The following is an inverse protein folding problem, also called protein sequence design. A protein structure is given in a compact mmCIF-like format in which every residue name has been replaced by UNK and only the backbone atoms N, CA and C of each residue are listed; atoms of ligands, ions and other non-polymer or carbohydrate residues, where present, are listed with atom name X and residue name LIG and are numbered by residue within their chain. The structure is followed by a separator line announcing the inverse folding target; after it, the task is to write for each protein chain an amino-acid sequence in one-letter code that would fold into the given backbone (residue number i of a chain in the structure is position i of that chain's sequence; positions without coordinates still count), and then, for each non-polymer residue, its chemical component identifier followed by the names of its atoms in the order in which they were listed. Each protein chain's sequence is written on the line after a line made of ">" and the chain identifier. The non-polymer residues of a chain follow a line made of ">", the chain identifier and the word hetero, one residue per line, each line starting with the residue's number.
data_IF_076644305180
#
_entry.id   IF_076644305180
#
_cell.length_a   1.000
_cell.length_b   1.000
_cell.length_c   1.000
_cell.angle_alpha   90.00
_cell.angle_beta   90.00
_cell.angle_gamma   90.00
#
_symmetry.space_group_name_H-M   'P 1'
#
loop_
_entity.id
_entity.type
_entity.pdbx_description
1 polymer ?
#
# COMPACT_ATOMS: atom_id res chain seq x y z
N UNK A 1 23.43 9.41 -41.83
CA UNK A 1 24.17 9.05 -40.38
C UNK A 1 24.16 10.22 -39.96
N UNK A 2 23.94 9.42 -38.62
CA UNK A 2 23.25 10.40 -37.05
C UNK A 2 24.83 11.48 -36.86
N UNK A 3 24.28 12.69 -37.10
CA UNK A 3 25.62 14.03 -37.27
C UNK A 3 26.21 13.85 -35.33
N UNK A 4 27.53 13.80 -35.55
CA UNK A 4 28.12 13.67 -34.29
C UNK A 4 27.66 14.64 -33.07
N UNK A 5 27.01 15.59 -32.99
CA UNK A 5 25.93 16.48 -32.65
C UNK A 5 25.38 15.98 -31.83
N UNK A 6 24.48 15.25 -32.79
CA UNK A 6 23.37 14.83 -32.12
C UNK A 6 23.60 13.17 -31.13
N UNK A 7 24.53 12.77 -31.24
CA UNK A 7 25.01 12.05 -30.32
C UNK A 7 25.26 12.18 -29.03
N UNK A 8 26.60 13.54 -29.47
CA UNK A 8 26.95 14.50 -28.31
C UNK A 8 25.49 15.11 -27.12
N UNK A 9 24.80 14.85 -28.06
CA UNK A 9 23.55 15.23 -26.98
C UNK A 9 22.88 14.30 -26.46
N UNK A 10 22.65 13.20 -26.92
CA UNK A 10 22.02 11.75 -26.58
C UNK A 10 22.57 11.61 -25.17
N UNK A 11 23.75 11.63 -25.45
CA UNK A 11 25.35 11.24 -24.08
C UNK A 11 24.76 12.37 -22.97
N UNK A 12 24.85 13.41 -23.03
CA UNK A 12 24.67 14.16 -22.17
C UNK A 12 23.03 14.54 -21.47
N UNK A 13 21.97 14.27 -22.34
CA UNK A 13 20.12 13.83 -22.23
C UNK A 13 20.73 12.28 -20.71
N UNK A 14 21.31 11.53 -21.35
CA UNK A 14 21.28 10.37 -20.58
C UNK A 14 22.44 10.16 -19.35
N UNK A 15 23.48 11.63 -19.24
CA UNK A 15 23.78 11.53 -17.82
C UNK A 15 23.48 12.69 -17.22
N UNK A 16 22.00 13.65 -17.51
CA UNK A 16 21.69 14.36 -16.54
C UNK A 16 20.47 13.57 -16.21
N UNK A 17 19.75 12.65 -17.13
CA UNK A 17 19.06 11.47 -16.36
C UNK A 17 19.39 10.65 -15.40
N UNK A 18 20.74 10.21 -15.49
CA UNK A 18 21.47 9.37 -14.58
C UNK A 18 21.04 9.92 -13.15
N UNK A 19 22.10 11.70 -13.44
CA UNK A 19 22.06 12.21 -12.16
C UNK A 19 20.41 12.33 -11.13
N UNK A 20 19.70 12.64 -12.29
CA UNK A 20 18.40 13.05 -11.61
C UNK A 20 17.85 11.63 -10.72
N UNK A 21 17.93 10.69 -11.19
CA UNK A 21 17.90 9.81 -10.64
C UNK A 21 18.59 9.05 -9.66
N UNK A 22 19.67 9.64 -10.02
CA UNK A 22 20.38 9.14 -8.49
C UNK A 22 20.29 9.93 -7.49
N UNK A 23 19.73 11.21 -7.31
CA UNK A 23 19.22 12.33 -6.46
C UNK A 23 18.13 12.09 -5.99
N UNK A 24 16.82 11.10 -7.00
CA UNK A 24 15.12 11.14 -6.26
C UNK A 24 15.58 9.53 -5.78
N UNK A 25 16.77 8.76 -5.84
CA UNK A 25 17.14 7.41 -5.23
C UNK A 25 17.38 7.97 -3.47
N UNK A 26 18.42 8.57 -3.86
CA UNK A 26 19.00 9.08 -2.51
C UNK A 26 18.32 9.43 -1.24
N UNK A 27 17.29 10.69 -2.17
CA UNK A 27 15.85 10.99 -1.23
C UNK A 27 15.11 10.48 -0.96
N UNK A 28 14.81 9.38 -1.76
CA UNK A 28 13.83 8.13 -1.49
C UNK A 28 14.26 7.25 -0.48
N UNK A 29 15.30 6.28 -0.19
CA UNK A 29 16.28 6.28 0.64
C UNK A 29 15.86 6.96 2.37
N UNK A 30 16.51 7.93 1.88
CA UNK A 30 16.13 8.75 3.41
C UNK A 30 14.84 9.33 4.04
N UNK A 31 14.08 8.79 3.16
CA UNK A 31 12.28 9.06 3.71
C UNK A 31 11.82 7.61 3.70
N UNK A 32 12.24 6.73 3.50
CA UNK A 32 12.45 5.30 4.07
C UNK A 32 12.43 5.25 5.18
N UNK A 33 14.32 5.46 5.61
CA UNK A 33 14.30 5.10 6.67
C UNK A 33 13.74 6.19 7.89
N UNK A 34 13.23 7.65 7.70
CA UNK A 34 12.41 7.88 8.39
C UNK A 34 11.02 7.74 8.45
N UNK A 35 10.31 6.67 7.74
CA UNK A 35 9.25 5.68 7.39
C UNK A 35 9.76 4.30 8.55
N UNK A 36 10.55 3.65 8.55
CA UNK A 36 10.85 2.38 8.96
C UNK A 36 11.33 3.37 10.76
N UNK A 37 11.43 4.57 10.99
CA UNK A 37 12.15 4.84 12.22
C UNK A 37 10.82 5.12 13.21
N UNK A 38 9.83 5.92 12.55
CA UNK A 38 8.00 6.00 12.87
C UNK A 38 7.40 4.66 13.09
N UNK A 39 7.72 3.39 12.09
CA UNK A 39 6.86 2.62 12.56
C UNK A 39 7.64 1.64 13.54
N UNK A 40 8.95 1.60 13.83
CA UNK A 40 9.54 1.16 14.73
C UNK A 40 9.34 1.96 16.84
N UNK A 41 8.94 3.51 16.56
CA UNK A 41 8.79 4.06 17.44
C UNK A 41 7.12 3.48 18.25
N UNK A 42 6.02 3.67 16.79
CA UNK A 42 4.96 3.16 17.08
C UNK A 42 4.58 1.22 17.79
N UNK A 43 6.03 0.85 17.75
CA UNK A 43 5.41 -0.78 18.19
C UNK A 43 4.86 -0.67 19.38
N UNK A 44 5.95 -0.12 20.39
CA UNK A 44 5.26 -0.20 21.61
C UNK A 44 4.34 -0.02 22.14
N UNK A 45 3.66 1.31 21.79
CA UNK A 45 2.07 1.52 21.55
C UNK A 45 0.77 0.62 20.92
N UNK A 46 1.69 -0.09 19.67
CA UNK A 46 0.44 -1.26 19.32
C UNK A 46 0.31 -2.66 19.99
N UNK A 47 2.17 -2.82 20.69
CA UNK A 47 1.71 -4.04 21.60
C UNK A 47 0.71 -3.72 23.03
N UNK A 48 0.99 -2.80 23.68
CA UNK A 48 0.58 -2.69 24.38
C UNK A 48 -1.11 -2.59 24.36
N UNK A 49 -1.40 -1.62 23.08
CA UNK A 49 -3.11 -2.00 22.79
C UNK A 49 -3.09 -3.07 22.60
N UNK A 50 -2.75 -3.70 21.44
CA UNK A 50 -2.91 -5.46 21.46
C UNK A 50 -3.29 -6.38 22.92
N UNK A 51 -2.12 -6.55 23.76
CA UNK A 51 -2.12 -6.78 25.21
C UNK A 51 -3.27 -6.52 25.79
N UNK A 52 -3.65 -5.01 25.45
CA UNK A 52 -5.46 -4.44 26.29
C UNK A 52 -6.52 -4.95 25.68
N UNK A 53 -6.88 -5.10 24.59
CA UNK A 53 -7.65 -5.76 23.62
C UNK A 53 -7.86 -7.47 23.88
N UNK A 54 -6.68 -7.80 24.36
CA UNK A 54 -6.55 -9.62 24.31
C UNK A 54 -7.33 -10.01 26.19
N UNK A 55 -7.00 -8.88 26.92
CA UNK A 55 -7.26 -8.84 28.47
C UNK A 55 -9.03 -8.87 28.46
N UNK A 56 -9.18 -7.70 27.39
CA UNK A 56 -10.36 -6.91 27.80
C UNK A 56 -11.98 -8.17 26.49
N UNK A 57 -10.91 -9.00 26.01
CA UNK A 57 -11.72 -9.57 25.05
C UNK A 57 -12.45 -10.94 26.05
N UNK A 58 -14.13 -10.62 26.08
CA UNK A 58 -15.01 -11.71 26.49
C UNK A 58 -16.34 -12.34 25.68
N UNK A 59 -16.47 -13.39 25.65
CA UNK A 59 -17.55 -13.83 24.30
C UNK A 59 -18.80 -12.97 24.73
N UNK A 60 -19.53 -12.55 25.70
CA UNK A 60 -20.35 -11.79 25.92
C UNK A 60 -19.85 -10.38 25.64
N UNK A 61 -18.88 -9.95 25.98
CA UNK A 61 -18.72 -8.48 25.02
C UNK A 61 -18.30 -8.25 23.65
N UNK A 62 -18.32 -9.53 23.16
CA UNK A 62 -18.48 -10.10 21.56
C UNK A 62 -20.12 -9.88 21.28
N UNK A 63 -21.12 -10.22 22.29
CA UNK A 63 -22.61 -10.14 21.92
C UNK A 63 -23.02 -9.04 21.62
N UNK A 64 -22.74 -8.21 22.73
CA UNK A 64 -22.75 -6.57 22.95
C UNK A 64 -22.15 -5.36 21.99
N UNK A 65 -20.84 -5.87 21.41
CA UNK A 65 -19.81 -4.97 20.81
C UNK A 65 -19.65 -5.93 19.35
N UNK A 66 -20.36 -5.21 18.48
CA UNK A 66 -20.36 -5.88 16.64
C UNK A 66 -19.04 -5.62 16.43
N UNK A 67 -18.11 -5.02 16.82
CA UNK A 67 -16.43 -5.20 15.95
C UNK A 67 -15.67 -5.36 17.23
N UNK A 68 -16.23 -6.41 18.21
CA UNK A 68 -15.53 -7.34 18.89
C UNK A 68 -16.07 -9.13 18.26
N UNK A 69 -17.17 -9.24 17.09
CA UNK A 69 -17.83 -10.49 16.87
C UNK A 69 -17.30 -10.61 15.81
N UNK A 70 -16.46 -12.17 16.26
CA UNK A 70 -16.45 -12.62 14.41
C UNK A 70 -17.48 -12.90 13.97
N UNK A 71 -17.55 -12.64 12.64
CA UNK A 71 -18.93 -13.39 12.21
C UNK A 71 -18.50 -14.90 11.68
N UNK A 72 -19.48 -15.78 11.85
CA UNK A 72 -19.80 -16.73 11.61
C UNK A 72 -20.05 -16.98 9.90
N UNK A 73 -19.80 -17.82 9.15
CA UNK A 73 -20.12 -17.90 8.01
C UNK A 73 -19.51 -17.38 7.02
N UNK A 74 -19.93 -17.18 5.77
CA UNK A 74 -19.38 -16.36 4.19
C UNK A 74 -20.01 -14.87 4.99
N UNK A 75 -18.86 -14.04 4.75
CA UNK A 75 -19.20 -12.63 4.60
C UNK A 75 -20.50 -11.57 3.38
N UNK A 76 -21.66 -11.37 3.88
CA UNK A 76 -22.25 -11.12 2.55
C UNK A 76 -21.69 -9.95 2.14
N UNK A 77 -20.87 -8.91 2.31
CA UNK A 77 -20.62 -7.91 2.07
C UNK A 77 -19.16 -7.33 2.98
N UNK A 78 -17.80 -7.10 1.70
CA UNK A 78 -16.88 -7.01 2.42
C UNK A 78 -15.85 -6.00 2.25
N UNK A 79 -15.46 -5.16 2.66
CA UNK A 79 -15.12 -3.75 2.58
C UNK A 79 -13.37 -4.29 2.23
N UNK A 80 -12.84 -3.93 1.10
CA UNK A 80 -11.58 -3.80 0.26
C UNK A 80 -10.71 -2.65 0.29
N UNK A 81 -9.77 -2.52 1.62
CA UNK A 81 -9.42 -1.22 1.84
C UNK A 81 -7.62 -1.84 1.05
N UNK A 82 -7.38 -0.66 0.00
CA UNK A 82 -6.49 -0.83 -0.95
C UNK A 82 -5.52 0.50 -0.85
N UNK A 83 -4.42 0.50 0.05
CA UNK A 83 -3.27 1.75 -0.30
C UNK A 83 -2.62 2.00 -0.97
N UNK A 84 -2.62 2.68 -2.45
CA UNK A 84 -1.49 2.69 -3.29
C UNK A 84 -0.67 4.29 -2.65
N UNK A 85 0.56 4.11 -3.60
CA UNK A 85 1.36 5.55 -3.47
C UNK A 85 0.80 6.65 -3.90
N UNK A 86 0.73 7.96 -3.56
CA UNK A 86 0.29 8.74 -4.51
C UNK A 86 1.08 9.14 -5.74
N UNK A 87 2.09 8.81 -5.83
CA UNK A 87 3.37 9.30 -6.71
C UNK A 87 4.09 7.95 -7.65
N UNK A 88 4.18 8.01 -9.00
CA UNK A 88 5.02 7.06 -9.70
C UNK A 88 6.11 6.96 -9.25
N UNK A 89 7.14 6.39 -10.58
CA UNK A 89 8.58 5.89 -10.64
C UNK A 89 8.69 4.90 -9.06
N UNK A 90 7.94 4.21 -8.61
CA UNK A 90 7.89 2.96 -7.36
C UNK A 90 8.14 1.38 -8.32
N UNK A 91 8.25 1.75 -9.25
CA UNK A 91 8.82 0.32 -9.95
C UNK A 91 7.39 -0.23 -10.22
N UNK A 92 6.74 -1.49 -9.96
CA UNK A 92 6.05 -2.61 -9.94
C UNK A 92 4.98 -1.97 -8.83
N UNK A 93 4.82 -1.39 -7.64
CA UNK A 93 4.48 -1.31 -6.38
C UNK A 93 3.10 -1.37 -6.87
N UNK A 94 2.56 -0.31 -7.33
CA UNK A 94 1.26 0.26 -7.51
C UNK A 94 0.78 -1.11 -8.59
N UNK A 95 1.66 -1.39 -9.48
CA UNK A 95 0.80 -2.22 -10.55
C UNK A 95 0.42 -3.18 -10.11
N UNK A 96 1.42 -3.88 -9.30
CA UNK A 96 1.21 -5.47 -8.36
C UNK A 96 0.30 -5.13 -7.27
N UNK A 97 -0.10 -3.63 -6.40
CA UNK A 97 -1.22 -4.00 -5.72
C UNK A 97 -2.85 -4.16 -6.42
N UNK A 98 -3.05 -3.62 -7.25
CA UNK A 98 -3.59 -3.10 -7.94
C UNK A 98 -4.14 -4.59 -8.64
N UNK A 99 -3.21 -5.40 -9.19
CA UNK A 99 -3.11 -6.64 -9.70
C UNK A 99 -4.06 -8.27 -8.50
N UNK A 100 -3.52 -7.24 -7.01
CA UNK A 100 -3.57 -8.20 -6.33
C UNK A 100 -5.34 -8.01 -5.87
N UNK A 101 -5.32 -6.76 -5.74
CA UNK A 101 -6.63 -5.71 -5.22
C UNK A 101 -8.19 -6.24 -6.45
N UNK A 102 -7.20 -7.02 -7.63
CA UNK A 102 -8.26 -7.17 -8.78
C UNK A 102 -8.84 -8.62 -7.98
N UNK A 103 -7.71 -9.25 -8.14
CA UNK A 103 -8.06 -11.05 -7.84
C UNK A 103 -8.24 -11.01 -6.31
N UNK A 104 -8.03 -10.65 -5.54
CA UNK A 104 -9.06 -10.38 -4.36
C UNK A 104 -10.43 -10.29 -4.36
N UNK A 105 -11.07 -9.16 -5.37
CA UNK A 105 -12.57 -8.69 -5.39
C UNK A 105 -12.90 -9.95 -5.91
N UNK A 106 -12.41 -10.70 -7.69
CA UNK A 106 -13.13 -11.52 -8.24
C UNK A 106 -12.85 -13.09 -7.24
N UNK A 107 -11.95 -12.84 -5.99
CA UNK A 107 -12.12 -14.33 -5.34
C UNK A 107 -13.76 -14.11 -4.23
N UNK A 108 -13.79 -12.74 -4.00
CA UNK A 108 -14.81 -12.29 -2.38
C UNK A 108 -16.24 -12.75 -3.63
N UNK A 109 -15.93 -12.09 -4.61
CA UNK A 109 -17.34 -12.10 -5.32
C UNK A 109 -17.69 -13.63 -5.92
N UNK A 110 -16.86 -14.48 -6.18
CA UNK A 110 -16.94 -15.86 -6.68
C UNK A 110 -17.61 -16.79 -5.50
N UNK A 111 -17.04 -16.07 -4.01
CA UNK A 111 -17.52 -16.50 -2.28
C UNK A 111 -19.07 -16.01 -2.66
N UNK A 112 -19.80 -15.57 -3.12
CA UNK A 112 -21.15 -15.01 -3.12
C UNK A 112 -21.11 -13.56 -2.41
N UNK A 113 -20.30 -12.92 -1.95
CA UNK A 113 -19.95 -11.98 -1.37
C UNK A 113 -19.88 -10.68 -2.15
N UNK A 114 -20.19 -9.08 -1.93
CA UNK A 114 -20.14 -7.81 -2.19
C UNK A 114 -18.81 -7.56 -1.47
N UNK A 115 -17.87 -6.76 -2.60
CA UNK A 115 -17.27 -6.07 -1.94
C UNK A 115 -17.48 -4.62 -2.21
N UNK A 116 -16.95 -4.07 -1.53
CA UNK A 116 -17.17 -2.41 -0.69
C UNK A 116 -15.36 -2.01 -1.03
N UNK A 117 -15.40 -1.26 -1.96
CA UNK A 117 -13.78 -0.65 -2.47
C UNK A 117 -13.67 0.50 -1.46
N UNK A 118 -12.69 0.74 -0.71
CA UNK A 118 -11.93 1.97 -0.38
C UNK A 118 -10.61 2.40 -0.55
N UNK A 119 -10.38 3.18 -1.43
CA UNK A 119 -9.07 3.28 -1.95
C UNK A 119 -8.16 4.86 -1.11
N UNK A 120 -6.94 4.40 -1.19
CA UNK A 120 -5.70 5.49 -0.52
C UNK A 120 -5.21 5.69 -1.42
N UNK A 121 -4.64 7.02 -1.44
CA UNK A 121 -3.86 7.06 -2.80
C UNK A 121 -4.26 7.60 -4.05
N UNK A 122 -3.17 8.62 -4.57
CA UNK A 122 -4.00 8.52 -6.34
C UNK A 122 -3.76 7.81 -7.54
N UNK A 123 -2.93 6.85 -7.20
CA UNK A 123 -2.88 5.80 -8.03
C UNK A 123 -3.61 4.77 -7.90
N UNK A 124 -4.22 4.39 -7.14
CA UNK A 124 -5.34 3.66 -7.33
C UNK A 124 -6.89 4.35 -7.69
N UNK A 125 -7.02 5.74 -7.36
CA UNK A 125 -8.22 6.37 -7.61
C UNK A 125 -8.12 6.90 -8.96
N UNK A 126 -6.91 6.89 -9.59
CA UNK A 126 -7.12 7.26 -11.01
C UNK A 126 -6.40 6.57 -11.76
N UNK A 127 -6.47 5.17 -11.43
CA UNK A 127 -5.85 4.38 -12.44
C UNK A 127 -7.14 3.46 -12.51
#
# INVERSE_FOLDING_TARGET
>A
MAKPRELRRRIKSVQSTRKITKTMELVATSKLKRAQDRVIAARPYAAALAEVIADLYAPELAERFPLLRRPAGTARRVALVVVTANRGLCGAFNANLIREARRRIEQVEAEGATVDLHLIGKKGITY
#
